data_IF_778687350673
#
_entry.id   IF_778687350673
#
_cell.length_a   1.000
_cell.length_b   1.000
_cell.length_c   1.000
_cell.angle_alpha   90.00
_cell.angle_beta   90.00
_cell.angle_gamma   90.00
#
_symmetry.space_group_name_H-M   'P 1'
#
loop_
_entity.id
_entity.type
_entity.pdbx_description
1 polymer ?
#
# COMPACT_ATOMS: atom_id res chain seq x y z
N UNK A 1 -22.11 -8.68 2.58
CA UNK A 1 -21.73 -7.15 3.83
C UNK A 1 -22.41 -7.17 5.11
N UNK A 2 -21.41 -7.32 6.30
CA UNK A 2 -22.03 -6.53 7.16
C UNK A 2 -21.94 -4.93 7.24
N UNK A 3 -23.33 -4.15 7.63
CA UNK A 3 -23.39 -2.45 7.48
C UNK A 3 -22.76 -2.45 6.27
N UNK A 4 -23.17 -2.89 5.05
CA UNK A 4 -22.63 -2.56 3.70
C UNK A 4 -21.07 -2.45 3.18
N UNK A 5 -20.28 -3.26 4.63
CA UNK A 5 -18.28 -3.51 4.51
C UNK A 5 -18.37 -4.57 4.00
N UNK A 6 -18.14 -4.97 2.66
CA UNK A 6 -17.27 -5.89 2.07
C UNK A 6 -16.13 -6.42 2.82
N UNK A 7 -15.42 -7.62 2.94
CA UNK A 7 -13.80 -7.95 3.40
C UNK A 7 -13.52 -9.21 2.87
N UNK A 8 -12.46 -8.99 2.16
CA UNK A 8 -11.65 -9.53 1.48
C UNK A 8 -10.24 -10.03 2.02
N UNK A 9 -9.94 -10.95 2.05
CA UNK A 9 -8.76 -11.69 2.75
C UNK A 9 -7.99 -11.81 1.69
N UNK A 10 -6.54 -10.73 1.42
CA UNK A 10 -5.72 -11.21 0.40
C UNK A 10 -4.37 -11.16 0.96
N UNK A 11 -4.14 -11.54 2.53
CA UNK A 11 -2.82 -11.89 2.85
C UNK A 11 -2.01 -13.01 2.58
N UNK A 12 -2.11 -13.99 1.75
CA UNK A 12 -1.11 -14.59 1.33
C UNK A 12 -0.29 -14.19 0.19
N UNK A 13 -1.59 -13.49 -1.01
CA UNK A 13 -1.06 -12.54 -1.61
C UNK A 13 -0.54 -10.75 -1.55
N UNK A 14 -0.61 -10.16 -0.68
CA UNK A 14 0.01 -9.26 -0.31
C UNK A 14 0.16 -8.73 1.17
N UNK A 15 0.75 -9.86 1.79
CA UNK A 15 0.83 -9.85 3.12
C UNK A 15 1.83 -10.92 4.21
N UNK A 16 1.65 -10.80 5.09
CA UNK A 16 2.56 -12.22 5.70
C UNK A 16 3.41 -11.73 6.28
N UNK A 17 4.64 -12.86 6.98
CA UNK A 17 5.72 -12.91 7.48
C UNK A 17 6.81 -13.38 6.19
N UNK A 18 6.95 -12.66 4.73
CA UNK A 18 7.88 -13.38 3.89
C UNK A 18 8.69 -12.21 3.67
N UNK A 19 10.26 -13.23 2.85
CA UNK A 19 10.53 -12.57 2.12
C UNK A 19 10.45 -11.66 1.35
N UNK A 20 10.48 -10.29 1.35
CA UNK A 20 9.69 -9.26 0.61
C UNK A 20 10.25 -9.15 -0.65
N UNK A 21 11.20 -9.48 -0.86
CA UNK A 21 12.30 -8.92 -2.91
C UNK A 21 11.13 -10.54 -3.68
N UNK A 22 11.58 -11.67 -2.96
CA UNK A 22 10.96 -12.43 -3.62
C UNK A 22 9.30 -12.86 -3.17
N UNK A 23 8.36 -12.15 -2.25
CA UNK A 23 7.23 -11.85 -2.08
C UNK A 23 6.79 -11.05 -3.86
N UNK A 24 7.07 -10.01 -3.41
CA UNK A 24 7.32 -8.71 -4.30
C UNK A 24 7.58 -9.44 -5.99
N UNK A 25 8.42 -9.74 -5.94
CA UNK A 25 8.57 -10.69 -7.70
C UNK A 25 7.88 -11.74 -8.14
N UNK A 26 6.43 -12.49 -7.36
CA UNK A 26 5.82 -13.24 -7.26
C UNK A 26 4.61 -12.88 -8.20
N UNK A 27 4.21 -13.80 -9.08
CA UNK A 27 2.93 -14.00 -9.76
C UNK A 27 1.69 -13.65 -8.92
N UNK A 28 1.80 -13.94 -7.92
CA UNK A 28 0.60 -14.42 -6.38
C UNK A 28 0.59 -12.65 -6.52
N UNK A 29 1.60 -12.01 -5.99
CA UNK A 29 1.23 -10.68 -5.53
C UNK A 29 1.18 -9.48 -6.78
N UNK A 30 1.67 -9.74 -7.83
CA UNK A 30 1.51 -9.07 -9.06
C UNK A 30 -0.10 -9.37 -9.46
N UNK A 31 -0.54 -9.90 -9.18
CA UNK A 31 -2.11 -10.61 -9.34
C UNK A 31 -3.16 -9.82 -8.42
N UNK A 32 -2.37 -10.28 -7.11
CA UNK A 32 -3.34 -9.19 -5.66
C UNK A 32 -3.23 -7.55 -6.12
N UNK A 33 -2.22 -7.22 -6.42
CA UNK A 33 -1.97 -5.82 -6.90
C UNK A 33 -3.19 -5.43 -7.82
N UNK A 34 -3.15 -6.20 -9.00
CA UNK A 34 -4.25 -5.67 -9.85
C UNK A 34 -5.84 -5.87 -9.88
N UNK A 35 -5.90 -6.94 -8.81
CA UNK A 35 -7.22 -7.17 -8.00
C UNK A 35 -7.67 -6.21 -7.47
N UNK A 36 -6.26 -5.65 -6.37
CA UNK A 36 -6.72 -4.26 -5.20
C UNK A 36 -7.14 -3.29 -6.62
N UNK A 37 -6.51 -2.82 -7.80
CA UNK A 37 -6.90 -2.29 -8.48
C UNK A 37 -8.39 -2.25 -8.96
N UNK A 38 -8.73 -3.20 -9.86
CA UNK A 38 -9.83 -3.81 -10.13
C UNK A 38 -10.84 -3.32 -8.71
N UNK A 39 -10.71 -3.78 -7.61
CA UNK A 39 -12.08 -3.41 -6.61
C UNK A 39 -11.65 -1.95 -6.42
N UNK A 40 -10.64 -1.58 -6.22
CA UNK A 40 -10.56 0.30 -5.94
C UNK A 40 -11.08 1.05 -7.36
N UNK A 41 -11.82 0.27 -8.40
CA UNK A 41 -12.39 0.96 -9.85
C UNK A 41 -13.74 0.80 -9.66
N UNK A 42 -13.86 -0.16 -8.72
CA UNK A 42 -15.57 -0.23 -8.47
C UNK A 42 -16.20 0.22 -7.34
N UNK A 43 -15.48 0.41 -6.21
CA UNK A 43 -15.97 0.96 -4.36
C UNK A 43 -14.47 1.49 -4.15
N UNK A 44 -15.08 2.72 -3.30
CA UNK A 44 -14.00 2.60 -2.45
C UNK A 44 -13.55 1.70 -1.33
N UNK A 45 -11.79 1.57 -1.77
CA UNK A 45 -10.90 0.56 -1.21
C UNK A 45 -10.11 0.91 -0.28
N UNK A 46 -9.98 -0.07 0.80
CA UNK A 46 -8.73 0.39 1.76
C UNK A 46 -8.26 -1.13 2.10
N UNK A 47 -6.60 -1.01 2.20
CA UNK A 47 -6.28 -2.18 2.82
C UNK A 47 -5.97 -2.10 4.25
N UNK A 48 -6.06 -3.07 5.27
CA UNK A 48 -6.13 -2.74 6.80
C UNK A 48 -4.72 -3.84 7.00
N UNK A 49 -3.83 -2.89 7.97
CA UNK A 49 -2.58 -3.17 9.21
C UNK A 49 -2.53 -3.37 9.87
N UNK A 50 -2.22 -4.13 10.70
CA UNK A 50 -2.03 -4.05 12.56
C UNK A 50 -1.32 -3.25 12.78
N UNK A 51 -0.60 -2.51 12.17
CA UNK A 51 0.88 -1.53 12.42
C UNK A 51 -0.22 0.10 12.26
N UNK A 52 -0.14 0.78 13.42
CA UNK A 52 -1.10 1.99 13.20
C UNK A 52 -0.08 3.27 12.78
N UNK A 53 1.05 3.13 12.90
CA UNK A 53 2.39 4.38 12.39
C UNK A 53 2.57 3.44 10.58
N UNK A 54 2.22 4.39 9.91
CA UNK A 54 3.03 3.83 8.19
C UNK A 54 4.10 3.67 8.19
N UNK A 55 5.26 4.43 8.77
CA UNK A 55 7.11 4.16 8.77
C UNK A 55 7.24 3.21 9.47
N UNK A 56 6.44 2.34 10.09
CA UNK A 56 6.68 0.93 10.92
C UNK A 56 5.73 0.26 9.97
N UNK A 57 5.39 0.42 9.28
CA UNK A 57 4.05 -0.55 8.45
C UNK A 57 4.57 -1.42 7.28
N UNK A 58 4.91 -2.81 7.85
CA UNK A 58 5.31 -3.48 5.95
C UNK A 58 4.69 -3.65 4.82
N UNK A 59 3.40 -2.96 5.41
CA UNK A 59 2.64 -2.59 4.31
C UNK A 59 3.16 -1.58 3.35
N UNK A 60 3.27 -0.98 3.61
CA UNK A 60 3.82 0.82 3.17
C UNK A 60 4.57 0.17 2.35
N UNK A 61 5.90 0.02 2.76
CA UNK A 61 7.25 -0.87 2.01
C UNK A 61 6.92 -1.83 0.89
N UNK A 62 6.31 -2.92 1.04
CA UNK A 62 5.49 -3.62 0.10
C UNK A 62 4.98 -3.48 -0.65
N UNK A 63 3.29 -3.30 -0.26
CA UNK A 63 2.31 -3.49 -1.12
C UNK A 63 1.69 -1.34 -1.82
N UNK A 64 2.58 -0.70 -1.19
CA UNK A 64 2.38 1.14 -1.36
C UNK A 64 3.08 1.61 -2.31
N UNK A 65 4.85 0.89 -1.68
CA UNK A 65 6.06 0.77 -2.75
C UNK A 65 5.66 0.65 -4.15
N UNK A 66 5.09 -0.81 -4.63
CA UNK A 66 4.83 -1.82 -5.33
C UNK A 66 3.81 -0.90 -6.20
N UNK A 67 2.31 -0.21 -5.31
CA UNK A 67 1.82 0.55 -6.19
C UNK A 67 2.04 1.38 -6.83
N UNK A 68 2.62 2.83 -5.89
CA UNK A 68 3.08 3.83 -6.45
C UNK A 68 4.19 3.51 -7.64
N UNK A 69 4.91 2.45 -7.79
CA UNK A 69 5.82 2.57 -8.91
C UNK A 69 4.78 1.67 -10.01
N UNK A 70 3.66 1.22 -9.89
CA UNK A 70 3.49 0.63 -10.77
C UNK A 70 1.97 1.19 -11.34
N UNK A 71 1.17 1.93 -11.03
CA UNK A 71 -0.19 2.18 -11.11
C UNK A 71 0.01 3.98 -11.23
N UNK A 72 1.36 4.43 -10.51
CA UNK A 72 1.66 6.15 -9.70
C UNK A 72 0.31 6.36 -8.62
N UNK A 73 0.24 8.11 -8.74
CA UNK A 73 -0.75 8.36 -7.95
C UNK A 73 -0.07 8.53 -6.43
N UNK A 74 -1.07 9.07 -5.36
CA UNK A 74 -0.37 9.14 -4.16
C UNK A 74 -1.30 8.14 -2.85
N UNK A 75 -0.45 7.73 -1.60
CA UNK A 75 -0.97 6.94 -0.75
C UNK A 75 -1.93 7.80 0.17
N UNK A 76 -2.82 7.47 0.92
CA UNK A 76 -3.70 8.13 1.90
C UNK A 76 -3.45 7.20 3.34
N UNK A 77 -2.99 7.63 4.43
CA UNK A 77 -2.77 6.38 5.51
C UNK A 77 -4.08 6.86 7.23
N UNK A 78 -5.09 5.74 6.94
CA UNK A 78 -6.12 6.31 7.82
C UNK A 78 -5.52 5.68 9.54
N UNK A 79 -5.31 6.92 10.24
CA UNK A 79 -5.05 6.67 11.00
C UNK A 79 -5.89 6.30 12.53
N UNK A 80 -5.15 5.98 13.47
CA UNK A 80 -6.14 5.67 14.80
C UNK A 80 -7.21 6.45 15.43
N UNK A 81 -7.14 7.88 15.25
CA UNK A 81 -7.65 8.77 15.46
C UNK A 81 -8.89 9.11 14.56
N UNK A 82 -8.65 8.42 13.37
CA UNK A 82 -9.57 8.72 12.25
C UNK A 82 -9.45 9.73 11.16
N UNK A 83 -7.84 10.64 11.51
CA UNK A 83 -7.02 11.50 10.88
C UNK A 83 -6.69 10.69 8.97
N UNK A 84 -6.13 11.60 8.31
CA UNK A 84 -6.35 10.97 6.35
C UNK A 84 -4.77 11.88 6.55
N UNK A 85 -3.59 11.11 6.53
CA UNK A 85 -2.77 11.88 6.11
C UNK A 85 -1.89 11.21 5.06
N UNK A 86 -1.40 12.26 3.81
CA UNK A 86 -0.89 11.59 2.57
C UNK A 86 0.78 11.07 2.86
N UNK A 87 0.71 9.92 1.99
CA UNK A 87 2.17 9.66 1.73
C UNK A 87 3.23 10.44 1.32
N UNK A 88 4.18 11.00 2.08
CA UNK A 88 4.93 12.04 1.75
C UNK A 88 6.44 11.13 0.59
N UNK A 89 6.68 11.52 -0.18
CA UNK A 89 7.57 10.88 -1.23
C UNK A 89 8.62 10.63 -0.17
N UNK A 90 9.07 9.60 -0.50
CA UNK A 90 11.11 9.35 0.47
C UNK A 90 11.41 10.87 0.23
N UNK A 91 12.12 11.22 1.55
CA UNK A 91 13.14 12.69 1.52
C UNK A 91 14.14 12.38 0.89
N UNK A 92 14.68 12.13 -0.44
CA UNK A 92 15.79 11.80 -1.20
C UNK A 92 15.78 13.11 -1.97
N UNK A 93 14.47 13.34 -2.56
CA UNK A 93 14.31 14.58 -3.25
C UNK A 93 14.60 16.23 -2.75
N UNK A 94 15.41 16.25 -1.69
CA UNK A 94 15.75 17.50 -1.24
C UNK A 94 17.22 17.45 -1.12
N UNK A 95 18.06 17.26 -1.56
CA UNK A 95 19.69 16.36 -1.09
C UNK A 95 20.44 16.54 -2.28
N UNK A 96 19.97 17.01 -3.69
CA UNK A 96 20.71 17.38 -4.65
C UNK A 96 20.28 18.72 -4.92
N UNK A 97 20.58 19.77 -4.18
CA UNK A 97 20.24 20.92 -4.34
C UNK A 97 20.96 21.46 -5.75
N UNK A 98 20.76 22.12 -6.36
CA UNK A 98 21.43 22.72 -7.86
C UNK A 98 22.87 22.82 -7.17
N UNK A 99 23.49 22.55 -8.67
CA UNK A 99 24.62 22.60 -9.50
C UNK A 99 24.15 23.09 -10.81
N UNK A 100 25.11 23.95 -11.02
CA UNK A 100 25.22 24.61 -12.25
C UNK A 100 25.29 23.68 -13.84
#
# INVERSE_FOLDING_TARGET
AKRGIAYRWEGEALGGKVDWESQRKSPAFREGLERLRAQAEQAPTAILCAEENPQQCHRLGLVGAAWMERFGGGLLHIRGNGRVEAQEPPAQLGLFGQQD
#
